data_IF_414910702706
#
_entry.id   IF_414910702706
#
_cell.length_a   1.000
_cell.length_b   1.000
_cell.length_c   1.000
_cell.angle_alpha   90.00
_cell.angle_beta   90.00
_cell.angle_gamma   90.00
#
_symmetry.space_group_name_H-M   'P 1'
#
loop_
_entity.id
_entity.type
_entity.pdbx_description
1 polymer ?
#
# COMPACT_ATOMS: atom_id res chain seq x y z
N UNK A 1 -45.94 21.83 2.22
CA UNK A 1 -44.56 22.34 2.45
C UNK A 1 -44.23 21.57 3.13
N UNK A 2 -43.39 20.01 2.79
CA UNK A 2 -42.58 19.35 3.00
C UNK A 2 -41.11 19.81 3.60
N UNK A 3 -40.94 20.17 4.30
CA UNK A 3 -39.50 20.43 4.56
C UNK A 3 -38.77 18.83 4.58
N UNK A 4 -37.86 19.21 3.35
CA UNK A 4 -36.77 18.45 2.80
C UNK A 4 -35.76 18.71 3.55
N UNK A 5 -35.73 17.91 5.03
CA UNK A 5 -34.59 17.95 5.87
C UNK A 5 -33.10 17.66 4.62
N UNK A 6 -32.82 18.42 4.05
CA UNK A 6 -31.61 18.04 3.94
C UNK A 6 -30.90 17.58 5.10
N UNK A 7 -30.19 16.69 5.02
CA UNK A 7 -29.10 15.61 5.95
C UNK A 7 -28.13 16.43 5.03
N UNK A 8 -27.75 17.48 5.70
CA UNK A 8 -25.76 18.21 5.52
C UNK A 8 -25.44 17.63 6.69
N UNK A 9 -25.11 16.46 6.62
CA UNK A 9 -23.95 16.23 7.87
C UNK A 9 -22.88 15.61 6.86
N UNK A 10 -22.58 16.33 6.16
CA UNK A 10 -21.65 15.69 5.02
C UNK A 10 -19.76 15.92 5.99
N UNK A 11 -19.76 14.99 6.89
CA UNK A 11 -18.58 14.86 7.76
C UNK A 11 -18.60 14.00 8.91
N UNK A 12 -17.57 13.56 8.75
CA UNK A 12 -16.99 12.66 9.99
C UNK A 12 -17.37 12.60 11.53
N UNK A 13 -18.54 11.32 11.62
CA UNK A 13 -18.71 11.94 13.20
C UNK A 13 -17.32 12.01 14.11
N UNK A 14 -17.90 12.16 14.94
CA UNK A 14 -16.84 12.49 16.24
C UNK A 14 -15.51 11.31 16.73
N UNK A 15 -14.88 11.48 16.88
CA UNK A 15 -13.98 9.88 17.13
C UNK A 15 -14.27 9.60 18.26
N UNK A 16 -13.97 8.36 18.51
CA UNK A 16 -13.13 7.64 17.74
C UNK A 16 -13.83 7.00 16.55
N UNK A 17 -13.13 6.51 15.29
CA UNK A 17 -13.62 6.42 13.97
C UNK A 17 -13.54 5.13 13.46
N UNK A 18 -14.03 4.62 13.15
CA UNK A 18 -14.33 3.15 13.11
C UNK A 18 -13.63 2.65 11.64
N UNK A 19 -13.01 2.37 11.09
CA UNK A 19 -12.83 1.46 9.80
C UNK A 19 -13.05 -0.14 9.82
N UNK A 20 -13.89 -0.62 8.48
CA UNK A 20 -13.70 -2.24 8.62
C UNK A 20 -13.77 -2.34 7.12
N UNK A 21 -12.92 -3.43 6.87
CA UNK A 21 -12.55 -4.25 5.92
C UNK A 21 -11.63 -5.01 5.86
N UNK A 22 -10.71 -4.55 4.60
CA UNK A 22 -9.30 -5.62 3.96
C UNK A 22 -8.23 -4.89 4.02
N UNK A 23 -7.24 -5.44 4.13
CA UNK A 23 -5.52 -4.76 4.06
C UNK A 23 -4.65 -6.04 3.60
N UNK A 24 -3.68 -5.25 2.80
CA UNK A 24 -2.50 -5.59 2.64
C UNK A 24 -1.02 -4.58 3.15
N UNK A 25 -0.76 -5.15 3.75
CA UNK A 25 0.69 -4.31 4.54
C UNK A 25 1.61 -5.03 4.64
N UNK A 26 2.45 -4.54 3.58
CA UNK A 26 3.86 -4.88 3.03
C UNK A 26 5.44 -4.32 3.60
N UNK A 27 6.05 -4.67 4.27
CA UNK A 27 6.93 -3.79 4.87
C UNK A 27 8.33 -3.85 3.45
N UNK A 28 8.69 -3.10 3.47
CA UNK A 28 10.25 -2.45 2.40
C UNK A 28 11.38 -2.23 3.70
N UNK A 29 12.45 -2.43 2.67
CA UNK A 29 13.71 -1.57 3.18
C UNK A 29 13.60 -0.59 2.40
N UNK A 30 13.48 0.60 2.76
CA UNK A 30 13.54 2.23 1.98
C UNK A 30 14.61 2.63 2.89
N UNK A 31 15.98 3.19 1.25
CA UNK A 31 16.84 3.72 1.59
C UNK A 31 16.81 5.13 2.82
N UNK A 32 17.52 4.87 3.73
CA UNK A 32 17.44 6.20 4.54
C UNK A 32 17.28 7.83 4.03
N UNK A 33 18.44 7.47 3.14
CA UNK A 33 18.23 8.82 2.30
C UNK A 33 16.84 9.12 1.64
N UNK A 34 16.08 8.04 1.04
CA UNK A 34 14.85 8.88 0.61
C UNK A 34 13.57 8.64 1.67
N UNK A 35 13.89 8.43 2.57
CA UNK A 35 12.90 8.65 3.98
C UNK A 35 12.86 9.95 4.39
N UNK A 36 14.65 10.55 4.47
CA UNK A 36 14.74 11.97 4.72
C UNK A 36 14.58 12.87 4.09
N UNK A 37 13.72 12.77 2.69
CA UNK A 37 13.13 13.60 2.14
C UNK A 37 11.59 14.10 2.53
N UNK A 38 11.18 13.13 3.53
CA UNK A 38 10.14 13.38 4.11
C UNK A 38 9.76 12.95 5.38
N UNK A 39 10.52 12.82 6.14
CA UNK A 39 10.26 12.83 7.17
C UNK A 39 11.57 14.15 8.70
N UNK A 40 11.15 15.15 9.10
CA UNK A 40 11.58 15.80 9.65
C UNK A 40 13.00 15.43 10.06
N UNK A 41 14.20 16.71 9.95
CA UNK A 41 15.36 16.14 10.54
C UNK A 41 15.31 16.24 12.08
N UNK A 42 14.05 16.87 13.04
CA UNK A 42 14.06 16.84 14.21
C UNK A 42 13.65 15.67 14.87
N UNK A 43 13.09 14.46 13.59
CA UNK A 43 12.38 13.45 14.11
C UNK A 43 13.59 12.44 14.09
N UNK A 44 13.48 11.15 15.12
CA UNK A 44 14.87 10.27 15.15
C UNK A 44 14.47 9.39 13.93
N UNK A 45 14.74 9.02 12.52
CA UNK A 45 15.03 8.11 11.88
C UNK A 45 15.14 6.47 12.77
N UNK A 46 14.31 5.63 12.76
CA UNK A 46 15.00 4.54 13.04
C UNK A 46 15.62 3.92 12.10
N UNK A 47 17.04 3.64 12.09
CA UNK A 47 17.68 3.43 10.60
C UNK A 47 18.85 2.37 10.92
N UNK A 48 19.21 1.52 10.35
CA UNK A 48 20.33 0.77 10.67
C UNK A 48 20.90 0.42 8.58
N UNK A 49 22.40 0.28 8.77
CA UNK A 49 23.01 0.06 7.21
C UNK A 49 22.44 1.18 6.44
N UNK A 50 21.78 2.16 6.58
CA UNK A 50 21.69 3.49 5.74
C UNK A 50 20.27 2.62 5.05
N UNK A 51 19.38 1.98 5.66
CA UNK A 51 18.12 1.59 5.55
C UNK A 51 16.79 1.56 6.64
N UNK A 52 15.93 2.16 6.65
CA UNK A 52 14.79 1.98 7.37
C UNK A 52 13.52 1.50 7.29
N UNK A 53 12.61 0.61 8.20
CA UNK A 53 11.40 -0.02 7.61
C UNK A 53 10.51 1.18 7.25
N UNK A 54 9.67 0.60 5.98
CA UNK A 54 8.51 1.45 5.33
C UNK A 54 8.00 0.63 4.69
N UNK A 55 7.15 1.00 3.55
CA UNK A 55 6.63 0.48 2.48
C UNK A 55 5.26 0.45 1.95
N UNK A 56 4.31 -0.08 2.03
CA UNK A 56 2.88 0.77 2.13
C UNK A 56 1.72 -0.59 2.99
N UNK A 57 0.48 0.19 3.17
CA UNK A 57 -0.43 -0.29 3.18
C UNK A 57 -1.37 0.12 2.30
N UNK A 58 -1.94 -1.05 1.78
CA UNK A 58 -3.29 -0.67 0.98
C UNK A 58 -4.18 -1.28 1.31
N UNK A 59 -5.30 -0.72 1.98
CA UNK A 59 -6.61 -1.02 2.51
C UNK A 59 -7.93 -0.82 1.38
N UNK A 60 -8.91 -1.67 1.78
CA UNK A 60 -10.63 -1.58 0.91
C UNK A 60 -11.28 -1.62 2.24
N UNK A 61 -12.18 -0.49 2.54
CA UNK A 61 -13.24 -0.38 3.67
C UNK A 61 -14.10 -0.78 3.00
N UNK A 62 -15.40 -1.90 3.55
CA UNK A 62 -16.18 -1.91 2.96
C UNK A 62 -17.20 -1.02 4.52
N UNK A 63 -16.79 -0.49 5.34
CA UNK A 63 -17.62 0.10 6.53
C UNK A 63 -16.55 1.06 6.86
N UNK A 64 -17.10 2.67 6.97
CA UNK A 64 -16.16 3.53 7.59
C UNK A 64 -16.91 4.98 7.69
N UNK A 65 -16.70 6.28 8.53
CA UNK A 65 -17.65 7.01 8.27
C UNK A 65 -17.55 7.99 6.79
N UNK A 66 -16.80 7.77 6.05
CA UNK A 66 -16.39 8.24 4.48
C UNK A 66 -17.93 7.11 3.71
N UNK A 67 -18.17 6.18 4.23
CA UNK A 67 -18.33 4.99 3.15
C UNK A 67 -17.26 4.03 2.87
N UNK A 68 -17.59 3.46 1.56
CA UNK A 68 -16.62 2.38 1.38
C UNK A 68 -15.93 3.12 0.41
N UNK A 69 -14.59 2.94 0.80
CA UNK A 69 -13.43 3.65 0.13
C UNK A 69 -11.84 2.82 -0.34
N UNK A 70 -10.89 3.19 -0.96
CA UNK A 70 -9.91 2.11 -1.40
C UNK A 70 -8.48 3.07 -0.38
N UNK A 71 -7.85 2.89 -0.10
CA UNK A 71 -6.99 3.77 0.41
C UNK A 71 -5.32 2.95 0.02
N UNK A 72 -4.55 3.47 -0.02
CA UNK A 72 -3.09 3.58 -0.32
C UNK A 72 -2.02 4.72 0.55
N UNK A 73 -1.78 4.10 1.59
CA UNK A 73 -0.76 4.53 2.54
C UNK A 73 0.94 4.20 2.20
N UNK A 74 1.58 5.47 1.80
CA UNK A 74 3.28 4.88 1.53
C UNK A 74 3.89 5.23 2.61
N UNK A 75 4.45 4.30 3.35
CA UNK A 75 4.99 4.78 4.54
C UNK A 75 6.82 5.36 4.20
N UNK A 76 7.06 6.09 4.23
CA UNK A 76 8.47 6.59 3.86
C UNK A 76 9.25 5.71 5.01
N UNK A 77 9.60 5.76 6.63
CA UNK A 77 9.86 5.46 7.20
C UNK A 77 9.64 5.21 8.87
N UNK A 78 9.82 4.46 9.79
CA UNK A 78 9.91 4.41 10.72
C UNK A 78 10.52 5.48 11.86
N UNK A 79 9.86 5.95 12.59
CA UNK A 79 10.33 7.32 13.60
C UNK A 79 10.14 7.10 14.48
N UNK A 80 11.04 7.23 15.86
CA UNK A 80 11.05 7.24 17.18
C UNK A 80 10.16 8.49 17.51
N UNK A 81 9.55 7.79 18.42
CA UNK A 81 8.30 8.41 19.38
C UNK A 81 8.11 8.02 20.67
N UNK A 82 9.36 7.53 21.45
CA UNK A 82 9.01 7.45 23.01
C UNK A 82 7.71 7.77 23.27
N UNK A 83 7.30 5.89 24.26
CA UNK A 83 8.21 5.10 24.59
C UNK A 83 8.28 4.21 23.19
N UNK A 84 7.38 4.71 22.15
CA UNK A 84 7.11 3.47 20.68
C UNK A 84 7.97 3.86 19.37
N UNK A 85 7.34 3.22 18.45
CA UNK A 85 7.68 3.83 17.25
C UNK A 85 6.57 4.20 16.18
N UNK A 86 6.54 4.57 15.51
CA UNK A 86 5.58 6.05 14.32
C UNK A 86 5.75 5.19 13.11
N UNK A 87 4.62 4.81 11.81
CA UNK A 87 5.29 4.71 10.31
C UNK A 87 5.03 6.30 10.33
N UNK A 88 5.89 6.91 9.32
CA UNK A 88 5.35 8.41 8.55
C UNK A 88 5.33 7.56 7.59
N UNK A 89 3.62 8.60 7.22
CA UNK A 89 3.19 8.70 6.04
C UNK A 89 3.87 9.54 4.66
N UNK A 90 4.76 8.80 4.12
CA UNK A 90 5.07 9.97 2.54
C UNK A 90 3.85 10.54 2.08
N UNK A 91 2.94 9.89 1.22
CA UNK A 91 2.03 9.83 0.81
C UNK A 91 0.56 9.42 1.22
N UNK A 92 -0.67 9.41 1.19
CA UNK A 92 -1.86 8.52 1.29
C UNK A 92 -3.06 9.18 -0.08
N UNK A 93 -3.00 7.72 -0.73
CA UNK A 93 -3.82 8.12 -1.64
C UNK A 93 -5.66 7.57 -1.32
N UNK A 94 -6.44 8.17 -2.03
CA UNK A 94 -7.87 7.44 -1.28
C UNK A 94 -8.94 8.07 -2.45
N UNK A 95 -10.04 6.85 -2.80
CA UNK A 95 -10.96 7.13 -3.97
C UNK A 95 -11.97 7.97 -3.41
N UNK A 96 -12.17 8.55 -2.08
CA UNK A 96 -12.97 9.21 -1.54
C UNK A 96 -12.76 10.75 -1.38
N UNK A 97 -13.47 11.49 -1.40
CA UNK A 97 -13.24 13.24 -1.47
C UNK A 97 -13.19 13.61 0.20
N UNK A 98 -14.48 13.11 0.60
CA UNK A 98 -14.35 13.55 2.55
C UNK A 98 -13.20 13.10 2.93
N UNK A 99 -12.93 11.60 2.76
CA UNK A 99 -11.69 11.01 3.38
C UNK A 99 -10.29 11.39 2.65
N UNK A 100 -10.17 11.78 2.24
CA UNK A 100 -8.85 12.80 1.60
C UNK A 100 -9.36 14.19 2.68
N UNK A 101 -10.17 15.34 2.13
CA UNK A 101 -10.24 15.85 3.01
C UNK A 101 -10.34 16.23 4.66
N UNK A 102 -10.81 15.16 4.96
CA UNK A 102 -11.07 14.89 6.72
C UNK A 102 -8.90 14.71 7.07
N UNK A 103 -8.39 13.85 6.38
CA UNK A 103 -7.42 13.16 6.71
C UNK A 103 -6.36 14.89 6.65
N UNK A 104 -6.52 15.56 5.69
CA UNK A 104 -5.64 16.85 5.26
C UNK A 104 -6.52 17.68 6.59
N UNK A 105 -7.71 17.49 7.06
CA UNK A 105 -7.88 18.94 7.98
C UNK A 105 -7.71 18.76 9.56
N UNK A 106 -8.00 17.44 9.69
CA UNK A 106 -8.46 17.13 11.19
C UNK A 106 -7.17 15.77 11.18
N UNK A 107 -6.38 14.99 10.71
CA UNK A 107 -5.41 14.57 10.84
C UNK A 107 -3.59 14.88 10.22
N UNK A 108 -4.48 15.83 9.08
CA UNK A 108 -2.41 16.65 9.11
C UNK A 108 -2.22 15.34 8.13
N UNK A 109 -2.64 14.41 7.63
CA UNK A 109 -2.37 13.32 6.69
C UNK A 109 -1.47 14.02 5.13
N UNK A 110 -0.81 13.77 4.41
CA UNK A 110 -0.05 13.96 2.99
C UNK A 110 -1.63 13.42 1.72
N UNK A 111 -2.28 13.38 2.01
CA UNK A 111 -3.51 12.51 1.44
C UNK A 111 -3.92 13.34 -0.18
N UNK A 112 -4.05 12.27 -0.85
CA UNK A 112 -4.32 13.26 -2.31
C UNK A 112 -5.37 12.08 -2.85
N UNK A 113 -6.57 12.65 -3.40
CA UNK A 113 -7.08 11.73 -4.64
C UNK A 113 -7.13 10.99 -5.57
N UNK A 114 -6.95 10.10 -5.72
CA UNK A 114 -6.93 8.76 -6.51
C UNK A 114 -7.97 7.99 -7.13
N UNK A 115 -7.62 7.10 -7.75
CA UNK A 115 -8.58 6.18 -8.62
C UNK A 115 -8.09 4.63 -8.83
N UNK A 116 -8.66 3.81 -7.85
CA UNK A 116 -8.15 2.57 -8.03
C UNK A 116 -8.95 1.87 -9.05
N UNK A 117 -8.43 1.31 -9.76
CA UNK A 117 -8.99 0.46 -10.83
C UNK A 117 -8.07 -1.45 -10.36
N UNK A 118 -9.37 -2.36 -9.77
CA UNK A 118 -9.07 -4.22 -9.20
C UNK A 118 -9.80 -4.80 -10.74
N UNK A 119 -8.57 -5.50 -11.01
CA UNK A 119 -8.24 -6.65 -11.92
C UNK A 119 -8.16 -7.65 -11.49
N UNK A 120 -9.08 -8.55 -12.17
CA UNK A 120 -8.90 -10.18 -11.46
C UNK A 120 -8.73 -10.84 -12.55
N UNK A 121 -7.05 -11.71 -12.60
CA UNK A 121 -6.87 -12.43 -13.80
C UNK A 121 -6.56 -13.79 -12.99
N UNK A 122 -7.64 -14.91 -13.72
CA UNK A 122 -7.41 -16.42 -13.70
C UNK A 122 -6.07 -16.80 -14.33
N UNK A 123 -4.89 -16.75 -13.97
CA UNK A 123 -3.84 -17.27 -14.29
C UNK A 123 -3.71 -18.74 -14.80
N UNK A 124 -3.78 -19.20 -16.43
CA UNK A 124 -4.38 -20.15 -16.39
C UNK A 124 -2.37 -21.31 -16.66
N UNK A 125 -2.99 -22.32 -16.61
CA UNK A 125 -1.73 -23.44 -15.89
C UNK A 125 -0.81 -23.68 -17.21
N UNK A 126 0.76 -23.05 -16.75
CA UNK A 126 1.58 -22.91 -18.33
C UNK A 126 2.43 -25.09 -17.66
N UNK A 127 1.83 -25.47 -18.68
CA UNK A 127 2.19 -26.94 -19.25
C UNK A 127 3.41 -27.12 -18.90
N UNK A 128 4.09 -27.93 -18.01
CA UNK A 128 5.67 -27.92 -17.72
C UNK A 128 5.78 -29.01 -18.43
N UNK A 129 6.63 -28.40 -20.04
CA UNK A 129 7.10 -29.24 -21.10
C UNK A 129 8.14 -30.44 -20.46
N UNK A 130 7.87 -31.77 -20.45
CA UNK A 130 8.79 -32.78 -19.75
C UNK A 130 9.63 -32.77 -20.94
N UNK A 131 11.28 -32.33 -20.18
CA UNK A 131 11.87 -32.80 -20.34
C UNK A 131 12.88 -33.55 -18.98
N UNK A 132 13.04 -34.85 -19.96
CA UNK A 132 13.83 -35.99 -19.49
C UNK A 132 14.81 -36.01 -18.36
N UNK A 133 15.06 -36.51 -17.70
CA UNK A 133 16.13 -37.41 -16.96
C UNK A 133 16.49 -37.73 -15.62
N UNK A 134 16.24 -38.86 -15.51
CA UNK A 134 16.60 -40.00 -14.16
C UNK A 134 16.64 -39.50 -13.15
N UNK A 135 15.38 -39.60 -11.91
CA UNK A 135 15.16 -40.13 -10.78
C UNK A 135 13.82 -40.26 -10.20
N UNK A 136 13.10 -41.04 -10.49
CA UNK A 136 11.83 -41.59 -9.80
C UNK A 136 11.62 -42.81 -9.34
N UNK A 137 12.08 -42.53 -8.21
CA UNK A 137 12.21 -44.00 -7.31
C UNK A 137 11.79 -43.68 -6.00
N UNK A 138 10.83 -42.99 -5.32
CA UNK A 138 10.21 -42.29 -4.01
C UNK A 138 8.80 -41.58 -4.63
N UNK A 139 7.60 -42.88 -4.55
CA UNK A 139 6.46 -42.67 -4.95
C UNK A 139 6.27 -41.21 -3.61
N UNK A 140 6.12 -40.16 -4.18
CA UNK A 140 5.10 -39.71 -3.28
C UNK A 140 4.14 -38.33 -4.32
N UNK A 141 2.86 -38.48 -3.71
CA UNK A 141 1.65 -37.72 -4.57
C UNK A 141 1.96 -36.73 -5.71
N UNK A 142 1.46 -36.63 -6.59
CA UNK A 142 1.28 -35.39 -7.51
C UNK A 142 0.36 -34.72 -6.79
N UNK A 143 0.76 -33.67 -5.98
CA UNK A 143 -0.56 -32.68 -5.50
C UNK A 143 -0.91 -31.80 -6.66
N UNK A 144 -2.37 -32.22 -7.10
CA UNK A 144 -3.11 -31.40 -8.06
C UNK A 144 -2.90 -29.66 -7.34
N UNK A 145 -2.02 -28.38 -7.57
CA UNK A 145 -2.23 -27.20 -7.44
C UNK A 145 -3.51 -26.77 -8.15
N UNK A 146 -4.35 -25.93 -7.11
CA UNK A 146 -5.38 -25.26 -7.74
C UNK A 146 -4.83 -23.99 -8.48
N UNK A 147 -6.28 -23.30 -9.24
CA UNK A 147 -5.86 -22.15 -9.77
C UNK A 147 -5.30 -20.86 -8.48
N UNK A 148 -4.00 -20.16 -9.40
CA UNK A 148 -4.24 -18.64 -8.62
C UNK A 148 -4.82 -18.14 -9.55
N UNK A 149 -5.10 -16.80 -8.78
CA UNK A 149 -5.92 -16.01 -9.05
C UNK A 149 -5.16 -14.68 -8.86
N UNK A 150 -4.75 -13.90 -9.82
CA UNK A 150 -3.86 -12.42 -10.03
C UNK A 150 -4.78 -11.55 -9.59
N UNK A 151 -4.77 -10.71 -8.50
CA UNK A 151 -5.38 -9.63 -8.17
C UNK A 151 -4.46 -8.25 -8.83
N UNK A 152 -4.61 -7.62 -10.11
CA UNK A 152 -4.75 -6.50 -10.18
C UNK A 152 -4.74 -4.81 -9.77
N UNK A 153 -4.17 -4.12 -8.95
CA UNK A 153 -4.57 -2.83 -8.03
C UNK A 153 -3.63 -1.45 -9.08
N UNK A 154 -4.50 -1.19 -10.25
CA UNK A 154 -3.36 0.06 -10.76
C UNK A 154 -4.47 1.22 -9.90
N UNK A 155 -3.29 2.33 -9.44
CA UNK A 155 -3.49 3.46 -8.37
C UNK A 155 -3.22 4.92 -9.29
N UNK A 156 -4.22 5.51 -9.83
CA UNK A 156 -3.63 6.79 -10.61
C UNK A 156 -4.14 8.22 -9.93
N UNK A 157 -3.21 8.95 -9.62
CA UNK A 157 -3.94 9.58 -8.76
C UNK A 157 -4.74 10.81 -9.68
N UNK A 158 -5.70 11.82 -8.96
CA UNK A 158 -6.06 12.49 -9.79
C UNK A 158 -5.82 14.22 -9.09
N UNK A 159 -5.58 15.28 -10.22
CA UNK A 159 -5.10 16.39 -9.91
C UNK A 159 -6.21 17.50 -10.76
N UNK A 160 -7.15 17.62 -10.35
CA UNK A 160 -8.84 18.31 -11.24
C UNK A 160 -8.91 17.64 -12.40
N UNK A 161 -8.47 18.14 -13.40
CA UNK A 161 -9.16 17.91 -14.48
C UNK A 161 -8.14 16.55 -14.80
N UNK A 162 -6.79 16.61 -14.66
CA UNK A 162 -5.82 15.32 -15.21
C UNK A 162 -5.44 14.22 -14.27
N UNK A 163 -5.27 13.07 -14.81
CA UNK A 163 -4.94 11.79 -14.00
C UNK A 163 -3.74 11.19 -14.79
N UNK A 164 -2.61 10.82 -13.39
CA UNK A 164 -1.26 10.21 -13.28
C UNK A 164 -1.07 9.25 -12.69
N UNK A 165 -0.67 7.98 -13.48
CA UNK A 165 -0.62 6.30 -13.39
C UNK A 165 0.41 6.87 -12.20
N UNK A 166 0.35 6.04 -11.05
CA UNK A 166 1.72 5.98 -9.58
C UNK A 166 1.70 4.61 -9.99
N UNK A 167 1.23 3.68 -9.65
CA UNK A 167 1.96 2.41 -9.57
C UNK A 167 0.86 0.95 -10.23
N UNK A 168 1.31 -0.06 -10.08
CA UNK A 168 0.73 -1.19 -10.45
C UNK A 168 0.61 -2.38 -9.34
N UNK A 169 0.16 -2.70 -8.33
CA UNK A 169 0.21 -3.31 -7.49
C UNK A 169 0.07 -5.11 -7.89
N UNK A 170 0.53 -6.03 -8.10
CA UNK A 170 -0.03 -7.30 -8.49
C UNK A 170 0.10 -8.10 -7.51
N UNK A 171 -0.96 -8.95 -6.29
CA UNK A 171 -1.48 -9.60 -5.17
C UNK A 171 -1.86 -11.12 -6.05
N UNK A 172 -0.82 -11.81 -5.76
CA UNK A 172 -1.63 -13.36 -5.93
C UNK A 172 -2.33 -13.97 -4.97
N UNK A 173 -3.46 -14.30 -5.07
CA UNK A 173 -4.23 -15.20 -3.98
C UNK A 173 -3.84 -16.56 -3.89
N UNK A 174 -2.89 -16.59 -3.05
CA UNK A 174 -2.23 -18.30 -2.69
C UNK A 174 -3.57 -18.74 -2.31
N UNK A 175 -3.84 -19.71 -3.20
CA UNK A 175 -4.62 -20.83 -2.51
C UNK A 175 -4.06 -21.75 -1.57
N UNK A 176 -4.37 -21.74 -0.11
CA UNK A 176 -4.57 -22.13 1.23
C UNK A 176 -3.05 -23.06 1.44
N UNK A 177 -3.18 -23.83 0.46
CA UNK A 177 -2.07 -24.98 0.71
C UNK A 177 -0.36 -25.30 0.51
N UNK A 178 -0.04 -24.10 -0.35
CA UNK A 178 1.38 -23.79 -0.50
C UNK A 178 2.53 -23.57 0.28
N UNK A 179 1.77 -22.14 0.54
CA UNK A 179 2.68 -21.18 1.26
C UNK A 179 2.80 -22.11 2.53
N UNK A 180 1.48 -22.23 3.62
CA UNK A 180 1.72 -22.68 4.42
C UNK A 180 2.66 -24.00 4.67
N UNK A 181 2.74 -25.05 4.19
CA UNK A 181 3.80 -26.13 3.61
C UNK A 181 5.23 -25.60 3.51
N UNK A 182 5.22 -24.64 2.95
CA UNK A 182 6.48 -24.06 2.34
C UNK A 182 6.76 -23.27 4.09
N UNK A 183 6.33 -22.59 4.75
CA UNK A 183 6.35 -21.62 6.04
C UNK A 183 6.83 -22.91 6.90
N UNK A 184 6.38 -24.16 6.74
CA UNK A 184 6.95 -25.24 7.69
C UNK A 184 8.33 -25.32 7.57
N UNK A 185 9.20 -24.82 6.30
CA UNK A 185 10.30 -25.16 6.15
C UNK A 185 10.94 -23.62 6.25
N UNK A 186 10.14 -23.07 6.67
CA UNK A 186 10.88 -21.14 7.01
C UNK A 186 11.50 -21.94 8.53
N UNK A 187 13.05 -21.11 8.09
CA UNK A 187 14.09 -21.29 8.72
C UNK A 187 14.13 -20.00 10.49
N UNK A 188 13.49 -18.88 10.24
CA UNK A 188 13.13 -18.14 11.02
C UNK A 188 12.29 -18.09 11.70
N UNK A 189 12.26 -17.37 12.88
CA UNK A 189 11.10 -17.43 13.81
C UNK A 189 9.75 -17.22 13.37
N UNK A 190 9.10 -18.58 14.07
CA UNK A 190 7.41 -18.33 13.08
C UNK A 190 6.68 -17.20 14.09
N UNK A 191 6.48 -16.15 13.89
CA UNK A 191 5.52 -14.82 14.56
C UNK A 191 4.12 -15.51 14.32
N UNK A 192 3.87 -15.85 15.24
CA UNK A 192 2.06 -16.01 14.86
C UNK A 192 1.42 -14.96 15.50
N UNK A 193 1.23 -13.74 14.89
CA UNK A 193 0.38 -12.77 15.72
C UNK A 193 -1.52 -12.73 15.76
N UNK A 194 -1.92 -13.36 16.32
CA UNK A 194 -3.13 -12.90 16.42
C UNK A 194 -3.36 -11.85 17.42
N UNK A 195 -4.21 -10.57 16.62
CA UNK A 195 -4.79 -9.42 17.11
C UNK A 195 -5.81 -9.79 17.71
N UNK A 196 -6.18 -9.13 18.47
CA UNK A 196 -7.56 -9.38 19.00
C UNK A 196 -9.47 -8.96 17.72
N UNK A 197 -8.98 -8.10 16.86
CA UNK A 197 -10.13 -8.05 16.24
C UNK A 197 -9.81 -7.75 14.28
N UNK A 198 -8.81 -8.88 14.32
CA UNK A 198 -8.80 -9.64 13.08
C UNK A 198 -7.61 -10.55 12.59
N UNK A 199 -7.94 -11.27 11.24
CA UNK A 199 -7.18 -12.39 10.88
C UNK A 199 -6.12 -11.49 10.05
N UNK A 200 -4.65 -11.74 10.52
CA UNK A 200 -3.45 -11.85 10.04
C UNK A 200 -2.75 -12.98 9.50
N UNK A 201 -2.30 -13.10 7.88
CA UNK A 201 -1.62 -14.19 7.58
C UNK A 201 -0.63 -13.53 6.81
N UNK A 202 0.51 -14.36 6.96
CA UNK A 202 1.72 -13.64 5.60
C UNK A 202 1.55 -13.84 4.46
N UNK A 203 1.91 -13.24 3.33
CA UNK A 203 1.81 -13.52 2.03
C UNK A 203 2.56 -13.45 1.28
N UNK A 204 2.76 -13.86 0.40
CA UNK A 204 3.72 -13.67 -0.68
C UNK A 204 4.03 -12.27 -0.99
N UNK A 205 5.16 -11.04 -1.13
CA UNK A 205 5.33 -9.75 -1.46
C UNK A 205 4.39 -9.63 -3.15
N UNK A 206 3.54 -8.53 -3.21
CA UNK A 206 3.59 -8.31 -4.00
C UNK A 206 3.94 -7.44 -5.02
N UNK A 207 4.19 -7.84 -6.32
CA UNK A 207 4.98 -6.77 -7.24
C UNK A 207 4.48 -5.72 -7.57
N UNK A 208 5.42 -4.87 -7.22
CA UNK A 208 4.84 -3.36 -7.54
C UNK A 208 5.80 -2.85 -9.02
N UNK A 209 4.97 -2.27 -9.90
CA UNK A 209 5.83 -2.10 -11.14
C UNK A 209 5.49 -0.50 -11.31
N UNK A 210 6.32 0.09 -12.21
CA UNK A 210 5.39 1.55 -12.90
C UNK A 210 4.69 1.45 -13.69
N UNK A 211 3.94 2.47 -14.03
CA UNK A 211 3.12 2.54 -15.36
C UNK A 211 3.81 2.37 -16.18
N UNK A 212 4.57 2.82 -16.71
CA UNK A 212 5.62 2.78 -17.87
C UNK A 212 6.74 1.54 -18.46
N UNK A 213 6.58 0.44 -17.62
CA UNK A 213 7.63 -0.73 -17.38
C UNK A 213 6.94 -1.22 -19.04
N UNK A 214 5.83 -0.28 -19.74
CA UNK A 214 5.30 -1.39 -21.03
C UNK A 214 6.08 -0.63 -22.37
N UNK A 215 6.49 0.53 -22.28
CA UNK A 215 6.63 1.54 -24.09
C UNK A 215 8.16 1.71 -23.24
N UNK A 216 8.97 2.06 -24.58
CA UNK A 216 10.81 2.51 -24.48
C UNK A 216 10.58 4.13 -24.09
N UNK A 217 11.66 4.27 -23.52
CA UNK A 217 12.47 5.51 -23.13
C UNK A 217 12.02 6.60 -24.40
N UNK A 218 11.77 8.31 -24.22
CA UNK A 218 11.81 8.64 -24.65
C UNK A 218 11.55 9.88 -23.58
N UNK A 219 12.63 10.41 -22.81
CA UNK A 219 13.25 11.72 -22.47
C UNK A 219 13.27 12.87 -23.44
N UNK A 220 12.42 13.90 -23.78
CA UNK A 220 13.20 14.98 -24.09
C UNK A 220 12.71 16.39 -23.08
N UNK A 221 13.87 16.94 -23.22
CA UNK A 221 14.03 18.11 -22.66
C UNK A 221 13.93 19.36 -23.35
N UNK A 222 12.40 20.24 -22.35
CA UNK A 222 12.27 21.67 -22.59
C UNK A 222 12.76 22.54 -21.61
N UNK A 223 13.06 23.89 -21.62
CA UNK A 223 13.32 24.85 -20.73
C UNK A 223 11.55 25.50 -20.80
N UNK A 224 11.43 26.06 -20.16
CA UNK A 224 11.27 27.82 -19.61
C UNK A 224 10.42 28.08 -18.46
N UNK A 225 11.20 28.89 -17.55
CA UNK A 225 10.66 29.72 -16.59
C UNK A 225 9.08 30.05 -16.67
N UNK A 226 8.32 30.03 -15.22
CA UNK A 226 7.74 30.56 -14.37
C UNK A 226 7.57 30.20 -12.95
N UNK A 227 8.29 31.53 -12.26
CA UNK A 227 8.95 30.94 -10.85
C UNK A 227 8.58 30.26 -9.82
N UNK A 228 6.92 30.41 -9.57
CA UNK A 228 6.38 29.89 -8.25
C UNK A 228 5.26 29.27 -8.89
N UNK A 229 4.70 29.17 -9.65
CA UNK A 229 3.61 27.86 -10.32
C UNK A 229 4.60 26.61 -10.48
N UNK A 230 5.58 27.03 -10.86
CA UNK A 230 6.54 25.77 -11.28
C UNK A 230 7.37 25.07 -10.66
N UNK A 231 7.49 26.35 -9.42
CA UNK A 231 8.56 25.45 -8.23
C UNK A 231 7.33 25.02 -7.18
N UNK A 232 6.42 24.60 -7.17
CA UNK A 232 5.10 23.75 -6.35
C UNK A 232 4.84 22.74 -7.71
N UNK A 233 5.12 22.86 -8.25
CA UNK A 233 4.90 21.73 -9.61
C UNK A 233 5.71 20.63 -9.51
N UNK A 234 7.13 21.47 -9.23
CA UNK A 234 8.58 20.37 -9.44
C UNK A 234 8.08 19.70 -7.86
N UNK A 235 7.76 20.87 -6.82
CA UNK A 235 8.30 20.18 -5.99
C UNK A 235 7.14 18.87 -5.64
N UNK A 236 6.14 19.11 -5.93
CA UNK A 236 5.05 17.65 -5.60
C UNK A 236 5.45 16.39 -6.79
N UNK A 237 5.67 16.61 -8.00
CA UNK A 237 6.46 15.77 -8.79
C UNK A 237 7.49 15.19 -8.38
N UNK A 238 8.55 15.55 -7.63
CA UNK A 238 9.89 15.17 -7.10
C UNK A 238 9.09 14.34 -5.57
N UNK A 239 8.24 14.96 -4.99
CA UNK A 239 7.85 13.64 -3.87
C UNK A 239 6.95 12.57 -4.21
N UNK A 240 5.85 12.91 -5.46
CA UNK A 240 5.81 11.80 -5.94
C UNK A 240 6.62 10.79 -6.51
N UNK A 241 7.39 11.56 -7.25
CA UNK A 241 8.97 10.14 -7.42
C UNK A 241 9.22 9.73 -6.43
N UNK A 242 9.86 10.48 -5.26
CA UNK A 242 10.16 9.68 -4.14
C UNK A 242 9.43 8.97 -3.56
N UNK A 243 8.09 8.88 -3.71
CA UNK A 243 6.75 8.12 -2.97
C UNK A 243 6.96 7.12 -3.65
N UNK A 244 7.06 7.05 -5.02
CA UNK A 244 7.19 5.20 -5.94
C UNK A 244 8.31 5.18 -5.57
N UNK A 245 9.68 5.93 -5.64
CA UNK A 245 11.15 5.19 -5.11
C UNK A 245 10.42 4.13 -4.16
N UNK A 246 9.62 4.79 -2.76
CA UNK A 246 9.71 4.09 -1.51
C UNK A 246 8.52 2.95 -1.95
N UNK A 247 8.05 2.85 -2.57
CA UNK A 247 7.08 1.78 -3.23
C UNK A 247 7.46 0.09 -4.28
N UNK A 248 8.59 1.09 -5.14
CA UNK A 248 9.59 -0.01 -5.51
C UNK A 248 10.61 -0.44 -4.41
N UNK A 249 10.88 -0.24 -3.54
CA UNK A 249 11.74 -0.64 -2.24
C UNK A 249 11.77 -2.15 -2.30
N UNK A 250 12.70 -2.37 -1.65
CA UNK A 250 12.95 -4.00 -1.53
C UNK A 250 12.23 -4.55 -0.53
N UNK A 251 11.07 -5.65 -0.87
CA UNK A 251 9.95 -5.97 -0.01
C UNK A 251 10.66 -7.36 0.84
N UNK A 252 10.17 -6.78 1.77
CA UNK A 252 10.99 -7.89 3.29
C UNK A 252 9.44 -9.17 3.89
N UNK A 253 8.36 -8.30 3.92
CA UNK A 253 7.25 -9.22 4.83
C UNK A 253 5.94 -8.53 3.73
N UNK A 254 5.19 -9.47 3.74
CA UNK A 254 3.65 -8.71 3.30
C UNK A 254 2.80 -9.99 4.41
N UNK A 255 1.53 -8.67 4.95
CA UNK A 255 0.43 -9.34 5.60
C UNK A 255 -0.59 -9.01 4.77
N UNK A 256 -1.80 -9.84 5.50
CA UNK A 256 -2.89 -9.78 4.86
C UNK A 256 -3.79 -10.35 6.16
N UNK A 257 -4.98 -8.80 6.20
CA UNK A 257 -5.81 -8.28 6.80
C UNK A 257 -6.74 -8.43 6.70
N UNK A 258 -7.95 -9.67 6.91
CA UNK A 258 -9.19 -9.92 6.61
C UNK A 258 -9.67 -9.94 8.19
N UNK A 259 -11.35 -8.94 7.31
CA UNK A 259 -11.89 -8.75 8.37
C UNK A 259 -11.36 -7.80 9.76
N UNK A 260 -10.81 -6.73 8.67
CA UNK A 260 -9.98 -5.71 9.68
C UNK A 260 -10.95 -4.78 10.20
N UNK A 261 -10.59 -3.93 11.35
CA UNK A 261 -11.77 -3.31 12.48
C UNK A 261 -10.43 -2.94 12.80
N UNK A 262 -10.37 -1.23 12.30
CA UNK A 262 -9.87 -0.36 13.10
C UNK A 262 -10.63 0.94 13.76
N UNK A 263 -10.21 0.94 14.85
CA UNK A 263 -10.41 2.37 16.09
C UNK A 263 -9.19 3.42 15.76
N UNK A 264 -9.81 4.67 15.51
CA UNK A 264 -8.66 5.97 14.96
C UNK A 264 -9.42 6.77 15.73
N UNK A 265 -8.50 7.02 17.14
CA UNK A 265 -8.83 8.68 17.63
C UNK A 265 -8.22 9.50 17.16
N UNK A 266 -8.56 11.01 17.58
CA UNK A 266 -7.68 11.77 16.85
C UNK A 266 -6.62 11.96 17.36
N UNK A 267 -6.23 12.68 16.52
CA UNK A 267 -4.44 13.38 16.78
C UNK A 267 -4.51 14.00 18.29
N UNK A 268 -3.30 13.47 18.77
CA UNK A 268 -2.94 14.36 20.26
C UNK A 268 -1.95 15.23 19.65
N UNK A 269 -1.56 16.59 20.17
CA UNK A 269 -0.62 17.38 19.78
C UNK A 269 0.48 16.78 20.75
N UNK A 270 0.78 16.36 20.66
CA UNK A 270 2.16 15.71 21.45
C UNK A 270 3.47 16.91 21.42
#
# INVERSE_FOLDING_TARGET
MDVIERRISSGYAKPPWTFKGSALYQIHLVKAATARAFIPKELRLVEAFGYTLGGFFLASYDDSPAGVFDELVVIAGTVWNPPTSCAWAARVLVNSNEACHHGRKEVGLPSQVARFSKKITAVPKRKRERAFGFLDTFGLGTTLSQPEDLVEVKVSEVDGAASADICSIKVRSDATSEMEKKLGSWMGPAIKMSLPSFRVRPVRPAVVSHPFDDETEKFSEENHTSQELHENENENENERRLSVAVLLSKPIIALQFKDLTMQVEAPVVV
#
